data_IF_584783322884
#
_entry.id   IF_584783322884
#
_cell.length_a   1.000
_cell.length_b   1.000
_cell.length_c   1.000
_cell.angle_alpha   90.00
_cell.angle_beta   90.00
_cell.angle_gamma   90.00
#
_symmetry.space_group_name_H-M   'P 1'
#
loop_
_entity.id
_entity.type
_entity.pdbx_description
1 polymer ?
#
# COMPACT_ATOMS: atom_id res chain seq x y z
N UNK A 1 -11.87 -3.05 19.91
CA UNK A 1 -11.06 -2.89 19.07
C UNK A 1 -9.77 -2.67 19.73
N UNK A 2 -9.59 -1.26 19.74
CA UNK A 2 -8.42 -0.89 20.09
C UNK A 2 -7.17 -1.87 21.49
N UNK A 3 -8.30 -2.29 22.27
CA UNK A 3 -8.28 -3.15 23.01
C UNK A 3 -7.68 -4.78 22.56
N UNK A 4 -8.79 -5.03 21.64
CA UNK A 4 -8.64 -6.20 20.84
C UNK A 4 -6.90 -6.47 20.29
N UNK A 5 -7.18 -5.51 19.49
CA UNK A 5 -5.51 -4.96 18.37
C UNK A 5 -4.42 -5.04 19.22
N UNK A 6 -4.39 -4.73 20.70
CA UNK A 6 -3.21 -5.12 21.60
C UNK A 6 -3.76 -6.46 21.88
N UNK A 7 -4.38 -7.23 22.59
CA UNK A 7 -4.38 -8.46 22.89
C UNK A 7 -3.80 -9.44 22.02
N UNK A 8 -4.22 -8.93 21.09
CA UNK A 8 -4.10 -10.13 19.65
C UNK A 8 -3.00 -9.77 18.58
N UNK A 9 -1.65 -10.04 19.15
CA UNK A 9 -0.44 -9.84 18.94
C UNK A 9 -0.29 -11.00 17.79
N UNK A 10 -0.58 -10.23 16.50
CA UNK A 10 -0.52 -11.16 14.71
C UNK A 10 1.30 -10.87 15.20
N UNK A 11 1.91 -12.16 14.24
CA UNK A 11 3.44 -11.85 13.83
C UNK A 11 3.03 -10.92 12.38
N UNK A 12 3.98 -9.94 12.57
CA UNK A 12 3.87 -8.84 11.63
C UNK A 12 4.80 -9.31 10.35
N UNK A 13 4.11 -9.48 9.24
CA UNK A 13 4.68 -9.67 7.87
C UNK A 13 5.71 -9.18 7.82
N UNK A 14 7.04 -9.62 7.19
CA UNK A 14 8.27 -8.99 6.76
C UNK A 14 7.95 -7.50 5.95
N UNK A 15 8.56 -6.76 6.08
CA UNK A 15 8.55 -5.43 5.18
C UNK A 15 8.51 -5.87 4.10
N UNK A 16 9.20 -6.51 3.15
CA UNK A 16 9.05 -7.11 1.45
C UNK A 16 7.67 -7.45 1.42
N UNK A 17 7.21 -8.06 2.26
CA UNK A 17 6.10 -9.01 1.67
C UNK A 17 4.89 -8.41 1.77
N UNK A 18 4.84 -7.09 2.90
CA UNK A 18 3.62 -5.99 2.53
C UNK A 18 4.09 -5.34 1.72
N UNK A 19 5.15 -4.33 1.13
CA UNK A 19 5.49 -3.79 -0.06
C UNK A 19 4.91 -4.37 -0.93
N UNK A 20 5.44 -5.89 -1.26
CA UNK A 20 4.51 -6.59 -2.59
C UNK A 20 2.74 -6.35 -2.56
N UNK A 21 2.35 -6.43 -1.63
CA UNK A 21 1.07 -6.62 -1.39
C UNK A 21 0.07 -4.71 -1.57
N UNK A 22 1.08 -3.92 -1.13
CA UNK A 22 0.64 -2.22 -1.35
C UNK A 22 0.97 -2.42 -3.17
N UNK A 23 2.42 -2.96 -3.57
CA UNK A 23 2.66 -2.92 -4.98
C UNK A 23 1.04 -3.78 -5.67
N UNK A 24 1.00 -4.86 -5.53
CA UNK A 24 -0.02 -5.56 -6.31
C UNK A 24 -1.51 -4.76 -6.05
N UNK A 25 -2.09 -4.28 -5.26
CA UNK A 25 -2.55 -3.24 -4.55
C UNK A 25 -3.34 -2.26 -6.18
N UNK A 26 -1.76 -1.30 -5.81
CA UNK A 26 -1.83 -0.02 -6.81
C UNK A 26 -2.00 -0.59 -7.86
N UNK A 27 -1.49 -1.98 -8.60
CA UNK A 27 -1.50 -1.88 -9.79
C UNK A 27 -2.59 -2.23 -10.18
N UNK A 28 -3.42 -3.36 -9.11
CA UNK A 28 -4.76 -3.51 -9.42
C UNK A 28 -5.94 -2.46 -9.69
N UNK A 29 -5.68 -1.64 -8.68
CA UNK A 29 -5.91 -0.22 -8.71
C UNK A 29 -6.07 0.65 -9.79
N UNK A 30 -5.17 0.71 -10.54
CA UNK A 30 -4.62 1.59 -11.77
C UNK A 30 -5.39 0.72 -12.87
N UNK A 31 -5.13 -0.47 -13.10
CA UNK A 31 -6.30 -1.43 -13.88
C UNK A 31 -7.53 -0.93 -13.56
N UNK A 32 -7.97 -1.08 -12.40
CA UNK A 32 -9.68 -1.33 -12.57
C UNK A 32 -10.05 0.64 -12.76
N UNK A 33 -9.59 1.90 -12.37
CA UNK A 33 -9.78 3.13 -12.84
C UNK A 33 -9.53 3.21 -14.52
N UNK A 34 -8.52 2.31 -15.27
CA UNK A 34 -8.58 2.21 -16.73
C UNK A 34 -9.79 1.20 -17.50
N UNK A 35 -9.89 0.51 -16.80
CA UNK A 35 -11.28 -0.42 -16.94
C UNK A 35 -12.51 0.31 -17.16
N UNK A 36 -12.71 1.07 -16.02
CA UNK A 36 -14.26 1.90 -15.80
C UNK A 36 -14.11 2.54 -16.36
N UNK A 37 -12.84 3.95 -16.90
CA UNK A 37 -12.93 4.34 -18.17
C UNK A 37 -13.63 3.72 -19.17
N UNK A 38 -12.61 2.99 -19.64
CA UNK A 38 -12.97 1.93 -21.05
C UNK A 38 -14.97 2.04 -21.45
N UNK A 39 -15.20 1.46 -20.08
CA UNK A 39 -17.02 0.60 -20.00
C UNK A 39 -17.75 1.88 -19.86
N UNK A 40 -17.33 2.79 -19.70
CA UNK A 40 -18.04 4.01 -18.78
C UNK A 40 -17.87 5.42 -19.85
N UNK A 41 -16.89 4.92 -20.25
CA UNK A 41 -16.32 6.53 -21.13
C UNK A 41 -16.47 7.69 -20.36
N UNK A 42 -16.49 7.48 -19.04
CA UNK A 42 -16.09 8.71 -17.80
C UNK A 42 -15.09 8.50 -17.08
N UNK A 43 -14.18 9.27 -15.86
CA UNK A 43 -13.35 8.97 -15.55
C UNK A 43 -14.13 8.78 -13.84
N UNK A 44 -13.55 7.73 -12.75
CA UNK A 44 -14.18 7.78 -11.71
C UNK A 44 -13.93 8.85 -11.04
N UNK A 45 -12.94 10.12 -11.64
CA UNK A 45 -12.93 11.06 -10.99
C UNK A 45 -12.18 12.11 -11.82
N UNK A 46 -13.92 13.26 -11.67
CA UNK A 46 -13.96 14.22 -12.50
C UNK A 46 -12.86 15.43 -12.87
N UNK A 47 -11.94 15.28 -11.52
CA UNK A 47 -10.42 15.36 -12.16
C UNK A 47 -9.31 15.13 -12.77
N UNK A 48 -9.43 13.93 -13.48
CA UNK A 48 -9.26 13.17 -14.15
C UNK A 48 -9.32 13.73 -15.87
N UNK A 49 -10.77 13.79 -15.90
CA UNK A 49 -11.47 14.44 -17.21
C UNK A 49 -10.50 15.82 -17.60
N UNK A 50 -10.47 16.53 -16.72
CA UNK A 50 -9.87 18.01 -16.92
C UNK A 50 -8.53 17.87 -16.99
N UNK A 51 -7.73 16.96 -16.77
CA UNK A 51 -6.44 16.85 -16.39
C UNK A 51 -5.62 16.08 -17.65
N UNK A 52 -5.21 17.13 -18.50
CA UNK A 52 -3.78 16.35 -19.82
C UNK A 52 -3.67 14.85 -19.28
N UNK A 53 -3.11 13.93 -20.25
CA UNK A 53 -2.56 12.32 -20.23
C UNK A 53 -1.42 12.51 -19.07
N UNK A 54 -0.04 13.53 -19.60
CA UNK A 54 0.70 13.81 -18.44
C UNK A 54 0.72 13.97 -17.09
N UNK A 55 -0.46 14.47 -16.62
CA UNK A 55 -0.79 15.34 -15.49
C UNK A 55 -1.52 14.24 -14.78
N UNK A 56 -2.41 13.39 -15.42
CA UNK A 56 -3.44 12.44 -14.92
C UNK A 56 -2.05 11.09 -13.99
N UNK A 57 -0.72 11.31 -15.23
CA UNK A 57 0.48 9.71 -14.85
C UNK A 57 0.61 10.89 -13.40
N UNK A 58 1.03 11.36 -13.48
CA UNK A 58 1.58 12.70 -12.06
C UNK A 58 1.02 12.31 -11.01
N UNK A 59 -0.71 12.49 -10.95
CA UNK A 59 -1.66 12.49 -10.19
C UNK A 59 -1.10 11.03 -9.98
N UNK A 60 -1.41 10.47 -10.85
CA UNK A 60 -0.88 8.43 -10.00
C UNK A 60 -0.28 7.89 -9.24
N UNK A 61 1.01 9.31 -9.22
CA UNK A 61 2.48 8.81 -8.98
C UNK A 61 2.50 10.02 -8.34
N UNK A 62 1.93 10.83 -7.69
CA UNK A 62 1.75 11.10 -6.41
C UNK A 62 0.55 10.21 -5.09
N UNK A 63 -0.28 9.95 -6.00
CA UNK A 63 -1.16 9.01 -4.83
C UNK A 63 -0.28 7.57 -4.74
N UNK A 64 0.57 7.28 -5.12
CA UNK A 64 1.12 6.07 -4.72
C UNK A 64 2.73 6.44 -3.93
N UNK A 65 3.01 7.69 -4.22
CA UNK A 65 3.89 8.15 -3.07
C UNK A 65 3.09 8.49 -1.47
N UNK A 66 2.26 8.97 -1.74
CA UNK A 66 0.94 9.27 -0.83
C UNK A 66 1.01 7.66 -0.13
N UNK A 67 0.62 6.94 -0.70
CA UNK A 67 0.06 5.45 0.08
C UNK A 67 1.33 4.90 0.52
N UNK A 68 2.86 4.76 -0.25
CA UNK A 68 4.51 4.55 0.30
C UNK A 68 4.48 5.61 2.04
N UNK A 69 4.05 6.78 2.04
CA UNK A 69 4.22 7.11 3.18
C UNK A 69 3.53 6.91 4.32
N UNK A 70 1.48 6.54 3.80
CA UNK A 70 1.14 6.25 5.22
C UNK A 70 1.77 4.86 5.11
N UNK A 71 1.93 3.92 4.51
CA UNK A 71 3.08 2.45 4.49
C UNK A 71 3.67 2.66 5.86
N UNK A 72 5.01 3.48 5.23
CA UNK A 72 5.57 4.28 6.45
C UNK A 72 5.42 4.34 8.08
N UNK A 73 4.34 5.20 8.15
CA UNK A 73 3.95 6.01 8.93
C UNK A 73 3.00 4.45 9.57
N UNK A 74 2.10 3.78 9.13
CA UNK A 74 1.69 2.78 9.47
C UNK A 74 2.91 1.86 10.66
N UNK A 75 4.05 1.45 9.60
CA UNK A 75 5.19 0.65 10.09
C UNK A 75 5.48 1.23 11.05
N UNK A 76 5.63 2.51 11.59
CA UNK A 76 6.52 2.92 12.08
C UNK A 76 5.68 3.13 13.67
N UNK A 77 4.54 3.57 13.58
CA UNK A 77 3.23 3.47 14.85
C UNK A 77 3.90 1.77 15.28
N UNK A 78 3.63 1.00 14.34
CA UNK A 78 3.56 -0.49 14.63
C UNK A 78 4.64 -1.12 15.51
N UNK A 79 5.60 0.21 14.81
CA UNK A 79 7.06 -0.63 15.75
C UNK A 79 7.01 0.10 17.02
N UNK A 80 6.06 1.30 17.23
CA UNK A 80 6.34 2.17 18.61
C UNK A 80 5.18 1.24 19.51
N UNK A 81 4.61 0.70 19.07
CA UNK A 81 3.19 0.01 20.14
C UNK A 81 3.98 -1.69 20.39
N UNK A 82 4.57 -1.90 19.23
CA UNK A 82 5.11 -3.60 19.50
C UNK A 82 7.06 -3.31 19.73
N UNK A 83 7.57 -3.15 20.68
CA UNK A 83 9.21 -2.80 20.84
C UNK A 83 9.48 -4.55 20.65
N UNK A 84 10.37 -4.20 18.97
CA UNK A 84 11.47 -5.39 19.12
C UNK A 84 10.84 -7.12 19.16
N UNK A 85 9.86 -7.77 18.46
CA UNK A 85 10.44 -9.14 18.48
C UNK A 85 9.93 -9.53 16.98
N UNK A 86 10.81 -9.23 15.88
CA UNK A 86 10.91 -10.33 15.06
C UNK A 86 11.81 -11.36 14.79
N UNK A 87 12.42 -12.26 15.39
CA UNK A 87 13.51 -12.97 14.92
C UNK A 87 13.90 -13.17 13.15
N UNK A 88 15.14 -12.27 12.79
CA UNK A 88 15.76 -12.34 11.87
C UNK A 88 15.75 -14.20 11.43
N UNK A 89 14.36 -14.47 10.31
CA UNK A 89 14.70 -15.97 9.69
C UNK A 89 15.31 -15.96 8.31
N UNK A 90 16.67 -15.27 8.70
CA UNK A 90 17.43 -15.65 7.64
C UNK A 90 18.53 -16.40 7.67
N UNK A 91 18.36 -16.98 8.76
CA UNK A 91 19.59 -17.95 8.90
C UNK A 91 19.31 -19.43 9.06
N UNK A 92 18.63 -19.76 8.06
CA UNK A 92 17.89 -21.56 8.22
C UNK A 92 17.83 -21.94 6.54
N UNK A 93 19.01 -21.74 5.95
CA UNK A 93 19.31 -22.00 4.44
C UNK A 93 21.02 -22.46 4.55
N UNK A 94 21.53 -22.90 5.48
CA UNK A 94 23.00 -23.74 5.17
C UNK A 94 23.38 -24.02 6.87
N UNK A 95 22.65 -25.41 6.98
CA UNK A 95 23.28 -26.54 7.39
C UNK A 95 22.42 -27.73 6.73
#
# INVERSE_FOLDING_TARGET
MILDFIAWRHPQPSIKSSLKAVAVFVVFYLIDVHCFKYYTDVWAYPIMSELNTPLRLAFFGVCAVICTIDFFVAYGFNSFIVPNTVPNKSSKKLQ
#
